data_IF_671092450303
#
_entry.id   IF_671092450303
#
_cell.length_a   1.000
_cell.length_b   1.000
_cell.length_c   1.000
_cell.angle_alpha   90.00
_cell.angle_beta   90.00
_cell.angle_gamma   90.00
#
_symmetry.space_group_name_H-M   'P 1'
#
loop_
_entity.id
_entity.type
_entity.pdbx_description
1 polymer ?
#
# COMPACT_ATOMS: atom_id res chain seq x y z
N UNK A 1 32.97 -0.21 -46.76
CA UNK A 1 32.83 1.26 -47.98
C UNK A 1 31.56 1.89 -47.11
N UNK A 2 32.25 3.28 -46.79
CA UNK A 2 31.29 4.67 -46.76
C UNK A 2 30.18 4.71 -48.11
N UNK A 3 29.25 5.34 -47.46
CA UNK A 3 28.25 6.24 -48.13
C UNK A 3 27.65 7.38 -46.87
N UNK A 4 28.55 8.54 -46.74
CA UNK A 4 28.36 9.74 -46.12
C UNK A 4 27.12 10.57 -47.00
N UNK A 5 26.77 11.60 -46.20
CA UNK A 5 26.66 12.94 -47.43
C UNK A 5 25.15 13.03 -48.02
N UNK A 6 24.52 14.26 -47.90
CA UNK A 6 23.97 15.58 -48.37
C UNK A 6 22.76 16.07 -47.93
N UNK A 7 22.02 16.49 -47.38
CA UNK A 7 22.09 18.16 -47.81
C UNK A 7 22.01 19.22 -46.52
N UNK A 8 22.57 20.49 -46.42
CA UNK A 8 22.39 21.39 -45.92
C UNK A 8 21.82 22.57 -46.67
N UNK A 9 20.98 23.17 -46.16
CA UNK A 9 20.79 24.92 -46.27
C UNK A 9 19.66 25.34 -47.66
N UNK A 10 18.45 26.27 -46.86
CA UNK A 10 18.30 27.54 -47.28
C UNK A 10 17.04 27.29 -46.58
N UNK A 11 16.88 28.64 -45.49
CA UNK A 11 15.85 29.44 -45.18
C UNK A 11 15.05 30.06 -45.77
N UNK A 12 13.63 30.87 -45.31
CA UNK A 12 12.67 31.54 -45.64
C UNK A 12 11.94 31.84 -44.92
N UNK A 13 11.55 32.59 -44.03
CA UNK A 13 10.63 32.98 -42.96
C UNK A 13 8.92 32.83 -43.74
N UNK A 14 8.37 32.55 -43.63
CA UNK A 14 6.49 32.95 -43.59
C UNK A 14 5.75 32.58 -42.73
N UNK A 15 4.98 33.28 -42.03
CA UNK A 15 4.36 33.31 -40.77
C UNK A 15 2.93 32.53 -40.88
N UNK A 16 2.38 32.53 -39.90
CA UNK A 16 1.52 31.51 -39.33
C UNK A 16 0.32 31.22 -39.74
N UNK A 17 -0.62 30.09 -39.86
CA UNK A 17 -2.25 30.05 -40.05
C UNK A 17 -1.89 28.42 -39.12
N UNK A 18 -2.48 28.29 -37.91
CA UNK A 18 -2.54 26.77 -37.51
C UNK A 18 -3.87 26.22 -37.51
N UNK A 19 -3.26 24.79 -38.16
CA UNK A 19 -4.25 23.50 -38.45
C UNK A 19 -3.63 22.65 -37.19
N UNK A 20 -4.70 22.65 -36.06
CA UNK A 20 -4.27 21.31 -35.20
C UNK A 20 -4.80 20.06 -36.03
N UNK A 21 -3.44 19.51 -36.42
CA UNK A 21 -3.43 18.32 -36.60
C UNK A 21 -3.33 17.08 -35.44
N UNK A 22 -4.71 16.72 -34.64
CA UNK A 22 -4.58 16.07 -33.65
C UNK A 22 -3.85 14.75 -34.03
N UNK A 23 -2.96 14.01 -33.44
CA UNK A 23 -2.84 12.97 -33.56
C UNK A 23 -3.40 12.08 -32.51
N UNK A 24 -3.92 11.22 -33.08
CA UNK A 24 -4.41 10.18 -32.07
C UNK A 24 -3.41 9.27 -31.40
N UNK A 25 -3.16 10.11 -30.13
CA UNK A 25 -2.45 8.93 -29.59
C UNK A 25 -3.65 7.66 -28.51
N UNK A 26 -3.58 6.63 -29.26
CA UNK A 26 -4.08 5.61 -28.44
C UNK A 26 -3.64 5.19 -26.87
N UNK A 27 -3.69 6.10 -25.86
CA UNK A 27 -3.47 5.64 -24.64
C UNK A 27 -4.94 5.51 -24.23
N UNK A 28 -5.28 4.05 -24.05
CA UNK A 28 -6.33 3.65 -22.85
C UNK A 28 -5.54 4.16 -21.52
N UNK A 29 -6.02 4.84 -21.13
CA UNK A 29 -5.64 5.58 -19.84
C UNK A 29 -6.72 6.46 -19.19
N UNK A 30 -7.26 5.51 -18.24
CA UNK A 30 -7.49 5.99 -17.05
C UNK A 30 -8.24 7.67 -17.51
N UNK A 31 -9.56 8.04 -17.81
CA UNK A 31 -10.86 8.91 -17.35
C UNK A 31 -10.88 9.24 -15.63
N UNK A 32 -9.33 9.64 -15.07
CA UNK A 32 -9.96 10.71 -13.89
C UNK A 32 -10.21 11.78 -14.35
N UNK A 33 -12.02 12.57 -14.28
CA UNK A 33 -12.45 13.15 -14.19
C UNK A 33 -11.97 14.38 -13.42
N UNK A 34 -11.03 14.58 -12.40
CA UNK A 34 -10.93 16.09 -11.66
C UNK A 34 -9.49 16.72 -12.67
N UNK A 35 -9.57 17.54 -13.22
CA UNK A 35 -8.97 18.44 -13.69
C UNK A 35 -7.84 18.55 -13.04
N UNK A 36 -6.21 18.49 -13.33
CA UNK A 36 -5.45 18.39 -12.40
C UNK A 36 -4.74 19.73 -11.60
N UNK A 37 -4.96 19.45 -10.31
CA UNK A 37 -4.64 20.02 -9.03
C UNK A 37 -3.37 20.91 -9.23
N UNK A 38 -3.26 21.99 -9.18
CA UNK A 38 -2.41 22.98 -9.15
C UNK A 38 -1.25 23.00 -7.69
N UNK A 39 -0.49 23.08 -8.13
CA UNK A 39 0.36 22.96 -6.70
C UNK A 39 -0.21 24.18 -5.73
N UNK A 40 -0.74 25.42 -6.61
CA UNK A 40 -1.15 26.64 -5.97
C UNK A 40 -2.10 26.29 -5.00
N UNK A 41 -3.10 25.19 -5.78
CA UNK A 41 -4.26 25.22 -4.74
C UNK A 41 -4.29 24.17 -3.68
N UNK A 42 -2.90 24.01 -3.25
CA UNK A 42 -2.74 22.63 -2.06
C UNK A 42 -3.00 23.83 -0.79
N UNK A 43 -3.58 23.44 0.53
CA UNK A 43 -3.83 23.91 1.46
C UNK A 43 -1.96 23.79 2.11
N UNK A 44 -1.46 24.93 2.81
CA UNK A 44 -0.03 25.08 3.53
C UNK A 44 -0.44 24.70 5.22
N UNK A 45 -1.40 25.82 5.49
CA UNK A 45 -1.10 25.48 7.25
C UNK A 45 -2.47 25.28 7.80
N UNK A 46 -2.87 23.98 7.00
CA UNK A 46 -4.37 23.74 7.56
C UNK A 46 -4.57 21.84 7.53
N UNK A 47 -2.90 21.40 7.69
CA UNK A 47 -3.05 19.97 8.01
C UNK A 47 -3.70 19.65 9.20
N UNK A 48 -4.43 18.54 9.57
CA UNK A 48 -4.80 17.93 10.69
C UNK A 48 -3.97 17.80 11.49
N UNK A 49 -3.43 17.81 12.63
CA UNK A 49 -2.65 17.21 13.58
C UNK A 49 -3.00 16.27 14.48
N UNK A 50 -2.54 15.38 15.24
CA UNK A 50 -2.71 14.40 16.23
C UNK A 50 -1.77 14.11 17.43
N UNK A 51 -2.11 14.76 18.58
CA UNK A 51 -1.07 14.16 19.42
C UNK A 51 -0.74 13.20 20.06
N UNK A 52 0.58 12.99 19.95
CA UNK A 52 0.95 11.26 20.92
C UNK A 52 1.18 11.11 21.87
N UNK A 53 0.12 11.02 22.86
CA UNK A 53 -0.14 11.18 24.46
C UNK A 53 1.32 10.85 25.19
N UNK A 54 2.31 10.09 24.45
CA UNK A 54 3.21 9.41 25.38
C UNK A 54 4.66 10.24 25.44
N UNK A 55 4.70 11.21 23.93
CA UNK A 55 5.90 12.18 23.74
C UNK A 55 5.04 13.72 23.73
N UNK A 56 4.22 13.25 23.89
CA UNK A 56 3.43 15.21 23.19
C UNK A 56 4.32 15.20 21.78
N UNK A 57 4.36 14.52 20.71
CA UNK A 57 4.79 15.17 19.35
C UNK A 57 3.21 15.47 18.97
N UNK A 58 3.94 16.70 17.62
CA UNK A 58 2.29 16.67 16.93
C UNK A 58 2.62 15.72 15.64
N UNK A 59 1.81 15.28 15.45
CA UNK A 59 1.86 14.47 14.04
C UNK A 59 0.83 14.50 13.02
N UNK A 60 1.02 15.20 11.98
CA UNK A 60 0.13 15.08 10.76
C UNK A 60 -0.51 13.64 10.60
N UNK A 61 -1.97 13.97 10.78
CA UNK A 61 -2.50 13.24 10.31
C UNK A 61 -2.30 12.58 8.71
N UNK A 62 -1.85 12.84 7.86
CA UNK A 62 -1.42 12.15 6.85
C UNK A 62 0.19 11.85 7.25
N UNK A 63 0.23 10.59 6.80
CA UNK A 63 1.62 9.67 6.89
C UNK A 63 2.23 9.23 6.05
N UNK A 64 3.31 9.65 5.21
CA UNK A 64 3.88 9.61 4.05
C UNK A 64 4.21 7.96 4.18
N UNK A 65 3.79 7.22 3.24
CA UNK A 65 4.82 5.55 3.24
C UNK A 65 5.47 5.58 2.40
N UNK A 66 6.85 5.34 2.63
CA UNK A 66 8.12 5.11 1.49
C UNK A 66 8.39 3.60 0.98
N UNK A 67 6.92 3.05 1.13
CA UNK A 67 7.00 1.52 0.53
C UNK A 67 6.88 1.47 -1.24
N UNK A 68 5.78 2.61 -1.36
CA UNK A 68 5.80 2.83 -3.11
C UNK A 68 6.64 3.88 -3.59
N UNK A 69 7.90 4.15 -3.74
CA UNK A 69 8.63 5.21 -3.57
C UNK A 69 8.38 5.26 -5.67
N UNK A 70 8.78 6.07 -6.44
CA UNK A 70 9.13 6.55 -7.54
C UNK A 70 10.79 5.72 -8.26
N UNK A 71 10.25 5.28 -9.49
CA UNK A 71 11.52 4.48 -9.76
C UNK A 71 11.74 5.41 -11.26
N UNK A 72 12.77 5.28 -11.93
CA UNK A 72 13.46 5.39 -13.28
C UNK A 72 12.28 4.96 -14.14
N UNK A 73 11.73 6.14 -14.83
CA UNK A 73 10.45 5.53 -16.21
C UNK A 73 9.24 5.94 -15.26
N UNK A 74 8.87 6.16 -13.99
CA UNK A 74 7.99 7.04 -13.42
C UNK A 74 6.56 6.09 -13.05
N UNK A 75 6.87 4.96 -12.98
CA UNK A 75 6.32 3.92 -12.22
C UNK A 75 7.10 3.80 -10.67
N UNK A 76 5.78 3.60 -9.83
CA UNK A 76 6.49 2.75 -8.35
C UNK A 76 7.48 1.86 -8.56
N UNK A 77 8.27 1.50 -7.23
CA UNK A 77 9.71 1.07 -7.11
C UNK A 77 8.69 -1.17 -6.78
N UNK A 78 7.22 -0.54 -6.46
CA UNK A 78 6.63 -2.10 -6.42
C UNK A 78 6.07 -2.61 -7.59
N UNK A 79 6.18 -1.89 -8.74
CA UNK A 79 5.64 -1.68 -10.29
C UNK A 79 6.63 -2.39 -10.92
N UNK A 80 7.88 -1.95 -10.86
CA UNK A 80 9.03 -2.10 -11.06
C UNK A 80 10.65 -2.41 -10.27
N UNK A 81 10.12 -3.72 -9.79
CA UNK A 81 11.36 -3.41 -8.27
C UNK A 81 12.39 -3.07 -8.93
N UNK A 82 13.32 -3.44 -9.81
CA UNK A 82 14.27 -3.86 -10.64
C UNK A 82 14.56 -2.41 -10.67
N UNK A 83 14.26 -1.53 -11.20
CA UNK A 83 14.49 0.27 -11.70
C UNK A 83 15.19 0.59 -10.62
N UNK A 84 16.00 1.85 -10.85
CA UNK A 84 16.90 2.26 -9.82
C UNK A 84 15.40 3.62 -8.97
N UNK A 85 15.62 4.01 -7.61
CA UNK A 85 14.48 4.69 -7.75
C UNK A 85 15.00 6.14 -7.99
N UNK A 86 14.00 6.80 -8.38
CA UNK A 86 13.85 8.51 -8.61
C UNK A 86 14.26 8.70 -7.71
N UNK A 87 15.46 9.44 -7.24
CA UNK A 87 15.84 10.06 -5.95
C UNK A 87 15.27 11.39 -5.92
N UNK A 88 15.72 12.26 -7.23
CA UNK A 88 15.50 13.71 -7.18
C UNK A 88 13.37 13.98 -7.18
N UNK A 89 13.19 12.81 -7.68
CA UNK A 89 11.56 12.77 -7.84
C UNK A 89 11.00 12.62 -6.01
N UNK A 90 11.49 11.67 -5.56
CA UNK A 90 11.42 11.62 -4.01
C UNK A 90 11.92 13.01 -3.03
N UNK A 91 12.87 13.31 -3.53
CA UNK A 91 13.66 14.73 -2.47
C UNK A 91 11.94 15.62 -2.93
N UNK A 92 11.74 15.87 -4.42
CA UNK A 92 10.83 16.90 -4.76
C UNK A 92 9.41 16.53 -3.69
N UNK A 93 9.42 15.48 -3.89
CA UNK A 93 7.89 15.14 -3.18
C UNK A 93 7.86 15.13 -1.56
N UNK A 94 8.56 14.79 -1.00
CA UNK A 94 9.31 14.86 0.49
C UNK A 94 9.33 16.46 0.90
N UNK A 95 10.41 17.06 0.19
CA UNK A 95 10.28 18.61 0.22
C UNK A 95 8.98 19.18 0.29
N UNK A 96 7.56 18.81 -0.59
CA UNK A 96 6.47 19.45 -0.57
C UNK A 96 5.59 18.92 0.46
N UNK A 97 5.64 17.54 0.39
CA UNK A 97 5.15 17.24 1.84
C UNK A 97 5.23 17.86 2.99
N UNK A 98 6.53 18.13 3.58
CA UNK A 98 7.13 18.99 4.27
C UNK A 98 6.62 20.65 4.63
N UNK A 99 7.14 20.98 3.43
CA UNK A 99 5.88 22.31 3.34
C UNK A 99 4.84 22.07 3.42
N UNK A 100 3.67 21.13 3.13
CA UNK A 100 2.40 21.43 3.20
C UNK A 100 1.88 20.22 4.87
N UNK A 101 3.06 20.37 5.37
CA UNK A 101 2.48 19.99 7.06
C UNK A 101 2.06 18.95 7.24
N UNK A 102 3.06 17.53 6.21
CA UNK A 102 3.20 16.56 6.40
C UNK A 102 4.28 15.98 7.22
N UNK A 103 4.48 15.54 8.50
CA UNK A 103 5.81 15.63 9.25
C UNK A 103 6.18 14.00 9.48
N UNK A 104 5.41 12.91 9.31
CA UNK A 104 5.36 11.26 9.22
C UNK A 104 5.75 10.58 8.11
N UNK A 105 7.00 10.25 8.33
CA UNK A 105 7.79 9.38 7.52
C UNK A 105 8.00 7.65 7.84
N UNK A 106 7.52 6.82 7.07
CA UNK A 106 7.32 5.29 7.61
C UNK A 106 8.14 5.11 6.92
N UNK A 107 9.01 4.02 6.49
CA UNK A 107 10.03 3.07 5.96
C UNK A 107 9.92 1.79 6.31
N UNK A 108 11.16 0.92 6.16
CA UNK A 108 11.13 -0.10 5.93
C UNK A 108 12.79 -0.77 5.77
N UNK A 109 13.39 -1.46 6.25
CA UNK A 109 14.72 -2.56 5.72
C UNK A 109 13.94 -3.07 4.79
N UNK A 110 12.86 -3.56 4.61
CA UNK A 110 12.31 -4.26 3.96
C UNK A 110 11.65 -3.76 2.08
N UNK A 111 11.12 -2.45 2.31
CA UNK A 111 10.76 -1.98 1.58
C UNK A 111 11.56 -1.46 0.38
N UNK A 112 11.45 -1.30 -0.94
CA UNK A 112 11.92 -1.08 -2.11
C UNK A 112 13.19 -2.41 -2.39
N UNK A 113 13.08 -3.21 -2.09
CA UNK A 113 14.22 -4.13 -1.93
C UNK A 113 15.11 -3.71 -0.89
N UNK A 114 15.01 -3.54 -0.20
CA UNK A 114 16.16 -2.53 0.57
C UNK A 114 16.30 -1.17 0.14
N UNK A 115 16.36 -0.49 -0.53
CA UNK A 115 16.71 0.78 -1.00
C UNK A 115 15.47 1.51 -0.24
N UNK A 116 14.75 1.71 0.29
CA UNK A 116 13.79 2.80 1.08
C UNK A 116 14.57 3.64 2.20
N UNK A 117 15.07 2.92 2.81
CA UNK A 117 15.48 3.52 3.95
C UNK A 117 16.68 4.31 3.46
N UNK A 118 17.48 4.11 2.91
CA UNK A 118 18.68 4.75 1.76
C UNK A 118 18.08 6.52 1.40
N UNK A 119 16.79 5.81 0.48
CA UNK A 119 16.23 6.86 0.01
C UNK A 119 15.79 8.02 0.52
N UNK A 120 15.13 7.55 1.64
CA UNK A 120 14.16 8.61 3.00
C UNK A 120 15.24 9.13 3.57
N UNK A 121 16.54 8.98 4.06
CA UNK A 121 17.46 9.28 4.39
C UNK A 121 18.59 10.46 3.89
N UNK A 122 18.27 10.43 2.61
CA UNK A 122 18.82 10.85 1.45
C UNK A 122 17.91 12.36 1.71
N UNK A 123 16.48 12.17 1.04
CA UNK A 123 15.45 13.16 1.19
C UNK A 123 15.57 14.18 2.28
N UNK A 124 15.65 13.13 3.67
CA UNK A 124 14.91 13.95 4.70
C UNK A 124 16.28 14.60 5.53
N UNK A 125 17.31 14.43 5.04
CA UNK A 125 18.77 14.97 5.88
C UNK A 125 19.03 16.26 5.11
N UNK A 126 18.22 16.50 3.98
CA UNK A 126 18.41 17.73 3.35
C UNK A 126 17.42 18.57 4.95
N UNK A 127 16.26 18.17 5.38
CA UNK A 127 15.36 19.39 6.20
C UNK A 127 16.24 19.32 7.93
N UNK A 128 16.06 20.09 9.01
CA UNK A 128 16.28 20.19 10.18
C UNK A 128 16.02 18.85 10.99
N UNK A 129 15.92 18.26 11.68
CA UNK A 129 15.82 16.91 12.62
C UNK A 129 14.56 17.03 13.06
N UNK A 130 14.08 18.03 13.14
CA UNK A 130 12.97 18.39 14.44
C UNK A 130 12.07 18.67 13.36
N UNK A 131 12.02 18.55 12.19
CA UNK A 131 10.79 19.13 11.07
C UNK A 131 9.81 18.14 10.61
N UNK A 132 10.31 16.53 10.94
CA UNK A 132 10.12 14.92 10.79
C UNK A 132 10.07 14.00 11.84
N UNK A 133 9.05 13.06 11.82
CA UNK A 133 9.41 12.20 12.29
C UNK A 133 9.69 10.61 11.75
N UNK A 134 10.23 9.95 11.85
CA UNK A 134 10.69 8.66 11.13
C UNK A 134 10.08 7.35 12.13
N UNK A 135 9.72 6.74 11.07
CA UNK A 135 9.11 5.59 11.33
C UNK A 135 9.81 4.22 10.80
N UNK A 136 10.44 3.43 11.63
CA UNK A 136 11.13 2.21 10.80
C UNK A 136 10.62 0.67 11.76
N UNK A 137 11.40 0.00 10.89
CA UNK A 137 10.87 -1.63 11.27
C UNK A 137 11.28 -2.43 11.68
N UNK A 138 11.59 -3.43 12.52
CA UNK A 138 12.42 -4.79 12.24
C UNK A 138 11.81 -5.23 11.40
N UNK A 139 12.73 -5.91 10.28
CA UNK A 139 12.07 -6.71 9.24
C UNK A 139 13.20 -8.07 9.53
N UNK A 140 13.35 -9.11 10.15
CA UNK A 140 13.79 -10.10 10.09
C UNK A 140 13.00 -11.04 9.89
N UNK A 141 11.98 -10.97 9.03
CA UNK A 141 11.63 -12.21 8.10
C UNK A 141 11.79 -13.32 7.69
N UNK A 142 13.53 -13.10 7.19
CA UNK A 142 14.01 -14.86 7.21
C UNK A 142 14.84 -14.80 8.57
N UNK A 143 14.57 -16.55 8.72
CA UNK A 143 15.30 -17.04 10.03
C UNK A 143 17.03 -16.82 10.24
N UNK A 144 17.53 -16.67 9.04
CA UNK A 144 19.14 -16.34 9.03
C UNK A 144 18.85 -14.99 10.20
N UNK A 145 18.30 -14.31 9.97
CA UNK A 145 18.03 -12.52 11.23
C UNK A 145 17.57 -13.14 12.23
N UNK A 146 16.92 -14.10 12.70
CA UNK A 146 16.62 -14.38 14.19
C UNK A 146 17.73 -13.95 15.71
N UNK A 147 18.69 -14.54 14.74
CA UNK A 147 19.37 -14.64 15.95
C UNK A 147 20.02 -12.64 16.71
N UNK A 148 19.74 -12.43 18.12
CA UNK A 148 20.50 -11.27 18.53
C UNK A 148 21.11 -10.08 18.05
N UNK A 149 22.23 -10.89 17.48
CA UNK A 149 23.06 -9.92 17.18
C UNK A 149 22.71 -9.76 15.59
N UNK A 150 22.10 -10.27 14.65
CA UNK A 150 21.39 -10.20 13.47
C UNK A 150 19.91 -8.97 13.79
N UNK A 151 19.05 -9.25 14.54
CA UNK A 151 18.37 -7.95 14.68
C UNK A 151 19.11 -6.75 15.36
N UNK A 152 19.97 -6.45 16.41
CA UNK A 152 20.74 -5.44 16.33
C UNK A 152 21.50 -4.86 15.33
N UNK A 153 22.51 -5.52 14.41
CA UNK A 153 22.74 -5.12 13.16
C UNK A 153 21.66 -4.43 12.14
N UNK A 154 20.26 -5.00 12.49
CA UNK A 154 19.63 -4.62 11.33
C UNK A 154 19.52 -3.40 12.03
N UNK A 155 18.68 -2.77 13.13
CA UNK A 155 18.41 -2.05 13.81
C UNK A 155 19.58 -0.52 13.69
N UNK A 156 20.69 -1.11 13.80
CA UNK A 156 21.45 0.12 13.60
C UNK A 156 22.35 0.03 11.89
N UNK A 157 22.13 -0.65 10.98
CA UNK A 157 22.08 -0.40 9.36
C UNK A 157 20.78 0.89 9.23
N UNK A 158 19.97 0.24 9.86
CA UNK A 158 18.73 1.62 9.70
C UNK A 158 18.98 2.79 10.10
N UNK A 159 19.38 2.96 11.09
CA UNK A 159 20.39 4.22 11.73
C UNK A 159 20.91 4.77 10.65
N UNK A 160 21.82 4.02 9.98
CA UNK A 160 22.91 4.43 9.18
C UNK A 160 22.56 4.62 7.83
N UNK A 161 21.74 4.20 7.42
CA UNK A 161 21.12 3.79 5.96
C UNK A 161 19.76 5.35 5.70
N UNK A 162 18.99 5.66 7.17
CA UNK A 162 18.21 6.76 7.13
C UNK A 162 19.58 7.99 8.15
N UNK A 163 20.79 8.33 7.64
CA UNK A 163 21.30 8.80 8.40
C UNK A 163 20.77 9.72 9.43
N UNK A 164 20.43 8.51 10.59
CA UNK A 164 19.88 9.78 11.74
C UNK A 164 20.32 8.93 12.94
N UNK A 165 20.36 9.51 14.69
CA UNK A 165 21.38 9.06 15.41
C UNK A 165 20.42 8.35 16.17
N UNK A 166 18.95 8.70 15.93
CA UNK A 166 17.57 7.98 16.58
C UNK A 166 16.61 8.19 15.80
N UNK A 167 15.60 6.84 15.71
CA UNK A 167 14.41 7.02 15.20
C UNK A 167 13.24 7.39 16.29
N UNK A 168 11.89 8.21 15.91
CA UNK A 168 10.64 8.82 16.34
C UNK A 168 10.12 7.29 16.83
N UNK A 169 10.41 6.60 15.53
CA UNK A 169 8.92 5.34 15.64
C UNK A 169 9.63 3.79 15.80
N UNK A 170 9.59 2.95 16.26
CA UNK A 170 10.31 1.48 15.90
C UNK A 170 9.34 0.90 16.18
N UNK A 171 9.17 -0.68 14.91
CA UNK A 171 8.22 -1.70 15.03
C UNK A 171 8.65 -2.59 15.09
N UNK A 172 8.37 -3.90 15.84
CA UNK A 172 8.23 -5.50 15.30
C UNK A 172 7.81 -5.06 13.85
N UNK A 173 7.97 -5.94 12.78
CA UNK A 173 7.63 -5.72 11.65
C UNK A 173 6.37 -6.83 11.47
N UNK A 174 5.65 -6.89 11.26
CA UNK A 174 4.50 -8.21 10.84
C UNK A 174 4.11 -9.14 11.52
N UNK A 175 3.70 -8.75 12.92
CA UNK A 175 3.81 -9.50 13.66
C UNK A 175 2.60 -10.57 13.84
N UNK A 176 2.47 -11.90 13.75
CA UNK A 176 1.80 -12.44 13.23
C UNK A 176 1.49 -13.07 12.03
N UNK A 177 2.29 -12.41 10.98
CA UNK A 177 2.65 -13.36 9.68
C UNK A 177 2.69 -14.93 9.28
N UNK A 178 2.72 -15.40 8.21
CA UNK A 178 3.31 -16.90 8.04
C UNK A 178 2.15 -17.92 8.54
N UNK A 179 2.14 -18.85 8.79
CA UNK A 179 1.22 -20.16 8.73
C UNK A 179 1.31 -20.58 10.58
N UNK A 180 2.33 -20.18 11.05
CA UNK A 180 2.70 -20.61 12.24
C UNK A 180 3.38 -19.39 12.58
N UNK A 181 2.57 -18.65 12.67
CA UNK A 181 2.78 -16.89 13.43
C UNK A 181 2.86 -16.57 14.60
N UNK A 182 2.34 -17.35 15.56
CA UNK A 182 3.37 -17.52 16.77
C UNK A 182 4.47 -17.95 17.36
N UNK A 183 4.78 -19.03 16.45
CA UNK A 183 6.33 -19.87 16.82
C UNK A 183 7.51 -18.64 16.09
N UNK A 184 6.86 -18.30 14.88
CA UNK A 184 7.65 -17.29 14.00
C UNK A 184 7.98 -15.95 15.08
N UNK A 185 6.86 -15.77 15.50
CA UNK A 185 6.80 -14.29 16.27
C UNK A 185 7.66 -14.44 17.83
N UNK A 186 7.60 -16.13 18.33
CA UNK A 186 8.58 -15.74 19.68
C UNK A 186 10.12 -16.52 19.06
N UNK A 187 10.41 -16.92 18.12
CA UNK A 187 11.59 -16.80 17.46
C UNK A 187 12.32 -15.56 16.99
N UNK A 188 11.59 -14.64 16.47
CA UNK A 188 11.85 -13.38 15.77
C UNK A 188 12.12 -12.64 17.19
N UNK A 189 11.20 -12.55 18.21
CA UNK A 189 11.26 -11.48 19.14
C UNK A 189 11.38 -11.73 20.65
N UNK A 190 10.80 -13.01 20.96
CA UNK A 190 10.13 -12.90 22.37
C UNK A 190 11.58 -14.02 22.97
N UNK A 191 11.82 -15.04 21.98
CA UNK A 191 12.92 -16.01 22.54
C UNK A 191 14.69 -15.79 22.74
N UNK A 192 14.67 -14.67 21.40
CA UNK A 192 15.73 -14.46 21.64
C UNK A 192 16.81 -13.21 22.13
N UNK A 193 15.46 -12.64 23.39
CA UNK A 193 16.51 -11.43 24.00
C UNK A 193 16.13 -10.27 23.04
N UNK A 194 16.02 -10.09 21.89
CA UNK A 194 15.74 -8.83 21.30
C UNK A 194 14.79 -7.65 21.73
N UNK A 195 13.43 -8.35 21.84
CA UNK A 195 12.28 -7.21 22.58
C UNK A 195 13.05 -6.67 24.35
N UNK A 196 13.76 -6.75 24.72
CA UNK A 196 14.63 -6.50 26.54
C UNK A 196 15.52 -5.64 25.68
N UNK A 197 16.67 -5.93 24.77
CA UNK A 197 17.35 -5.30 24.07
C UNK A 197 16.41 -4.03 23.44
N UNK A 198 15.44 -4.02 22.53
CA UNK A 198 15.34 -2.41 22.40
C UNK A 198 14.08 -1.82 23.33
N UNK A 199 14.03 -2.58 24.41
CA UNK A 199 13.82 -1.63 25.45
C UNK A 199 14.70 -0.89 26.06
N UNK A 200 16.20 -1.57 26.27
CA UNK A 200 17.11 -0.81 26.56
C UNK A 200 17.65 0.03 25.43
N UNK A 201 16.92 -0.19 24.16
CA UNK A 201 17.43 1.09 23.27
C UNK A 201 16.67 2.16 23.46
N UNK A 202 15.15 1.81 24.04
CA UNK A 202 14.75 3.09 23.93
C UNK A 202 14.69 3.76 25.28
N UNK A 203 15.52 3.58 26.25
CA UNK A 203 15.70 4.26 27.28
C UNK A 203 17.12 4.48 27.18
N UNK A 204 17.85 4.27 26.10
CA UNK A 204 18.62 5.10 25.94
C UNK A 204 18.79 5.92 25.10
N UNK A 205 17.78 6.43 24.18
CA UNK A 205 17.13 7.56 23.39
C UNK A 205 17.42 7.05 21.90
N UNK A 206 17.79 6.02 21.87
CA UNK A 206 17.37 5.64 20.03
C UNK A 206 16.22 5.28 19.15
N UNK A 207 15.19 5.10 20.21
CA UNK A 207 13.89 5.02 19.96
C UNK A 207 13.37 5.73 20.97
N UNK A 208 12.64 6.55 20.34
CA UNK A 208 11.44 7.34 21.19
C UNK A 208 10.22 6.46 21.59
N UNK A 209 9.02 5.81 20.14
CA UNK A 209 8.10 5.33 20.35
C UNK A 209 8.64 3.88 19.95
N UNK A 210 8.31 2.19 21.05
CA UNK A 210 8.34 1.24 20.51
C UNK A 210 6.65 0.89 20.48
N UNK A 211 6.92 0.03 18.98
CA UNK A 211 5.59 -0.53 19.00
C UNK A 211 5.68 -1.54 17.67
N UNK A 212 4.65 -2.47 16.86
CA UNK A 212 5.04 -3.23 16.22
C UNK A 212 3.49 -2.88 15.55
N UNK A 213 3.84 -3.95 13.93
CA UNK A 213 2.57 -4.31 13.27
C UNK A 213 2.17 -5.11 12.96
N UNK A 214 1.39 -5.03 13.04
CA UNK A 214 0.25 -6.61 13.10
C UNK A 214 -0.43 -6.63 11.47
N UNK A 215 -0.05 -8.30 11.19
CA UNK A 215 -0.81 -9.07 10.13
C UNK A 215 -0.53 -10.31 10.28
N UNK A 216 -2.19 -10.77 10.84
CA UNK A 216 -2.41 -12.70 10.42
C UNK A 216 -2.71 -12.77 11.71
N UNK A 217 -1.92 -13.70 12.45
CA UNK A 217 -2.67 -14.52 13.47
C UNK A 217 -3.14 -13.36 15.25
N UNK A 218 -4.04 -13.44 14.94
CA UNK A 218 -4.73 -12.95 16.41
C UNK A 218 -4.48 -13.30 17.70
N UNK A 219 -3.82 -14.03 17.88
CA UNK A 219 -3.28 -14.66 18.75
C UNK A 219 -1.96 -14.29 19.62
N UNK A 220 -1.29 -13.57 18.59
CA UNK A 220 -0.01 -12.70 18.76
C UNK A 220 -0.60 -11.55 18.95
N UNK A 221 -1.07 -10.51 18.06
CA UNK A 221 -1.82 -9.50 18.85
C UNK A 221 -2.30 -9.64 20.26
N UNK A 222 -3.14 -10.37 20.80
CA UNK A 222 -4.06 -10.27 21.95
C UNK A 222 -2.56 -10.46 22.94
N UNK A 223 -1.44 -11.67 22.87
CA UNK A 223 -0.61 -11.85 23.65
C UNK A 223 0.11 -10.44 23.99
N UNK A 224 0.55 -9.49 22.84
CA UNK A 224 1.04 -8.60 22.55
C UNK A 224 0.54 -7.40 23.80
N UNK A 225 -1.21 -7.56 23.61
CA UNK A 225 -1.65 -6.25 24.36
C UNK A 225 -2.05 -6.97 25.77
N UNK A 226 -1.95 -8.35 26.30
CA UNK A 226 -1.68 -8.69 27.43
C UNK A 226 -0.33 -8.69 28.03
N UNK A 227 0.49 -8.40 27.03
CA UNK A 227 1.98 -8.26 28.05
C UNK A 227 1.84 -6.71 28.17
N UNK A 228 1.50 -5.84 27.48
CA UNK A 228 0.88 -4.44 28.11
C UNK A 228 0.10 -4.29 29.51
N UNK A 229 -0.78 -4.98 29.17
CA UNK A 229 -1.63 -4.88 30.56
C UNK A 229 -0.97 -5.45 31.75
N UNK A 230 -0.48 -6.50 31.72
CA UNK A 230 0.92 -6.87 32.80
C UNK A 230 1.76 -5.98 33.08
N UNK A 231 2.18 -5.04 32.32
CA UNK A 231 3.35 -4.28 32.20
C UNK A 231 4.90 -4.81 32.03
N UNK A 232 5.06 -5.91 31.47
CA UNK A 232 5.86 -6.37 30.71
C UNK A 232 6.47 -5.69 29.88
N UNK A 233 5.83 -5.44 28.77
CA UNK A 233 6.20 -4.82 27.73
C UNK A 233 5.04 -3.24 27.35
N UNK A 234 5.41 -1.82 27.42
CA UNK A 234 4.78 -1.20 27.16
C UNK A 234 4.63 -0.45 25.60
N UNK A 235 3.65 -0.82 24.84
CA UNK A 235 3.36 -0.36 23.84
C UNK A 235 3.36 1.36 23.27
N UNK A 236 3.97 1.83 22.74
CA UNK A 236 3.30 3.70 22.83
C UNK A 236 2.67 3.51 21.71
N UNK A 237 2.42 2.74 20.78
CA UNK A 237 1.79 2.97 19.37
C UNK A 237 1.91 1.06 18.91
N UNK A 238 0.58 1.24 17.68
CA UNK A 238 0.44 -0.33 17.08
C UNK A 238 -0.29 0.02 16.16
N UNK A 239 0.12 -0.44 14.95
CA UNK A 239 -0.05 0.05 13.48
C UNK A 239 -0.53 -1.21 12.74
N UNK A 240 -1.86 -1.47 12.69
CA UNK A 240 -3.07 -1.92 12.02
C UNK A 240 -3.91 -1.85 10.61
N UNK A 241 -4.07 -2.35 9.67
CA UNK A 241 -4.72 -2.20 8.81
C UNK A 241 -6.25 -2.17 9.28
N UNK A 242 -6.70 -0.80 8.51
CA UNK A 242 -7.86 0.06 8.46
C UNK A 242 -8.39 0.60 7.79
N UNK A 243 -9.74 0.08 6.88
CA UNK A 243 -10.21 0.75 6.24
C UNK A 243 -12.09 0.24 6.18
N UNK A 244 -13.00 1.19 5.61
CA UNK A 244 -14.42 0.56 5.60
C UNK A 244 -14.77 -0.92 4.99
N UNK A 245 -13.89 -1.11 3.96
CA UNK A 245 -14.32 -2.56 3.81
C UNK A 245 -13.92 -3.81 4.64
N UNK A 246 -12.50 -3.69 5.30
CA UNK A 246 -11.73 -4.19 6.36
C UNK A 246 -12.70 -4.08 7.92
N UNK A 247 -13.20 -3.05 8.29
CA UNK A 247 -13.98 -2.72 9.48
C UNK A 247 -14.83 -3.77 10.21
N UNK A 248 -15.21 -4.15 9.55
CA UNK A 248 -16.66 -5.62 9.55
C UNK A 248 -16.32 -6.56 8.64
N UNK A 249 -15.34 -6.44 7.37
CA UNK A 249 -15.72 -7.86 6.20
C UNK A 249 -14.35 -8.40 6.13
N UNK A 250 -13.46 -8.32 7.10
CA UNK A 250 -12.10 -8.54 7.09
C UNK A 250 -12.36 -10.12 6.63
N UNK A 251 -12.89 -10.91 7.62
CA UNK A 251 -12.97 -12.35 7.94
C UNK A 251 -13.97 -12.66 6.95
N UNK A 252 -14.66 -11.99 6.60
CA UNK A 252 -15.65 -12.50 5.03
C UNK A 252 -14.93 -12.58 4.28
N UNK A 253 -14.54 -11.95 3.40
CA UNK A 253 -13.30 -11.89 2.37
C UNK A 253 -12.11 -12.86 2.33
N UNK A 254 -11.67 -13.01 3.88
CA UNK A 254 -10.72 -14.04 3.90
C UNK A 254 -10.65 -14.27 5.44
N UNK A 255 -11.44 -15.54 6.14
CA UNK A 255 -11.42 -16.21 7.50
C UNK A 255 -10.61 -16.10 8.25
N UNK A 256 -9.12 -15.94 8.16
CA UNK A 256 -7.69 -16.14 8.36
C UNK A 256 -7.64 -14.42 8.95
N UNK A 257 -7.96 -13.28 8.41
CA UNK A 257 -8.16 -12.04 8.70
C UNK A 257 -8.84 -11.81 10.24
N UNK A 258 -8.76 -10.73 10.89
CA UNK A 258 -9.35 -9.87 11.66
C UNK A 258 -9.93 -8.88 11.29
N UNK A 259 -11.16 -8.45 11.95
CA UNK A 259 -11.76 -6.81 11.45
C UNK A 259 -11.39 -6.05 12.37
N UNK A 260 -10.90 -4.94 11.83
CA UNK A 260 -10.18 -3.73 12.08
C UNK A 260 -10.78 -2.75 13.24
N UNK A 261 -12.67 -3.38 13.49
CA UNK A 261 -13.52 -2.94 14.50
C UNK A 261 -12.74 -3.57 15.59
N UNK A 262 -12.58 -4.61 15.78
CA UNK A 262 -11.81 -5.34 16.51
C UNK A 262 -10.38 -4.90 17.44
N UNK A 263 -9.43 -4.88 16.31
CA UNK A 263 -8.02 -4.15 16.30
C UNK A 263 -8.36 -2.82 17.19
N UNK A 264 -8.90 -2.27 16.14
CA UNK A 264 -9.31 -0.72 16.60
C UNK A 264 -9.56 -0.14 18.30
N UNK A 265 -10.81 -1.26 18.69
CA UNK A 265 -11.59 -1.35 20.11
C UNK A 265 -10.40 -1.69 20.67
N UNK A 266 -9.69 -2.91 20.81
CA UNK A 266 -8.66 -3.60 21.93
C UNK A 266 -7.67 -2.20 21.95
N UNK A 267 -7.13 -2.17 21.13
CA UNK A 267 -6.23 -0.11 20.84
C UNK A 267 -7.26 1.07 21.95
N UNK A 268 -8.08 1.35 21.44
CA UNK A 268 -8.78 2.34 22.04
C UNK A 268 -9.18 1.84 23.69
N UNK A 269 -9.68 0.89 24.23
CA UNK A 269 -9.76 0.44 25.30
C UNK A 269 -8.33 0.70 26.15
N UNK A 270 -7.41 0.65 25.65
CA UNK A 270 -5.95 0.58 26.49
C UNK A 270 -5.59 2.06 26.53
N UNK A 271 -6.28 2.92 24.80
CA UNK A 271 -5.55 4.52 24.71
C UNK A 271 -4.27 4.20 24.13
N UNK A 272 -3.82 3.12 23.63
CA UNK A 272 -3.13 3.38 22.58
C UNK A 272 -3.39 3.62 21.40
N UNK A 273 -2.32 4.61 20.92
CA UNK A 273 -2.21 5.23 19.19
C UNK A 273 -2.10 4.46 18.49
N UNK A 274 -3.26 4.29 17.15
CA UNK A 274 -3.22 3.27 16.23
C UNK A 274 -2.67 3.88 14.58
N UNK A 275 -1.28 3.81 14.42
CA UNK A 275 -1.16 3.55 13.32
C UNK A 275 -1.74 3.13 11.96
N UNK A 276 -2.39 4.34 10.74
CA UNK A 276 -2.89 2.77 10.09
C UNK A 276 -2.24 2.39 8.62
N UNK A 277 -2.44 1.33 8.63
CA UNK A 277 -1.58 1.26 6.89
C UNK A 277 -3.12 0.50 6.32
N UNK A 278 -2.79 0.26 4.68
CA UNK A 278 -3.80 -0.24 3.92
C UNK A 278 -4.98 0.81 4.33
N UNK A 279 -4.60 1.67 3.89
CA UNK A 279 -6.52 2.79 4.03
C UNK A 279 -6.98 2.97 2.86
N UNK A 280 -6.30 2.06 1.39
CA UNK A 280 -6.74 2.32 0.32
C UNK A 280 -6.74 0.91 0.35
N UNK A 281 -6.22 -0.42 0.68
CA UNK A 281 -6.47 -1.84 0.77
C UNK A 281 -5.64 -2.02 -0.50
N UNK A 282 -4.33 -1.84 -0.54
CA UNK A 282 -3.38 -1.73 -1.81
C UNK A 282 -3.75 -0.69 -2.92
N UNK A 283 -5.17 -0.16 -3.03
CA UNK A 283 -5.63 0.54 -3.87
C UNK A 283 -6.43 0.04 -4.51
N UNK A 284 -6.84 -0.72 -3.90
CA UNK A 284 -8.48 -1.28 -4.39
C UNK A 284 -9.56 -0.08 -3.81
N UNK A 285 -9.69 0.27 -3.19
CA UNK A 285 -10.57 1.52 -2.56
C UNK A 285 -10.63 2.75 -3.10
N UNK A 286 -9.68 2.82 -4.12
CA UNK A 286 -8.99 4.10 -5.41
C UNK A 286 -9.73 3.56 -6.43
N UNK A 287 -9.80 2.15 -6.89
CA UNK A 287 -10.17 1.71 -8.11
C UNK A 287 -11.53 0.65 -7.65
N UNK A 288 -12.77 1.41 -7.39
CA UNK A 288 -14.23 0.73 -7.27
C UNK A 288 -14.67 0.77 -8.71
N UNK A 289 -15.77 -0.64 -8.68
CA UNK A 289 -16.19 -0.35 -9.86
C UNK A 289 -17.26 0.53 -10.29
N UNK A 290 -17.41 0.98 -11.28
CA UNK A 290 -18.23 2.15 -12.25
C UNK A 290 -19.67 2.57 -11.57
N UNK A 291 -20.59 1.60 -10.85
CA UNK A 291 -21.33 1.59 -10.28
C UNK A 291 -21.21 2.11 -8.89
N UNK A 292 -20.52 1.68 -8.06
CA UNK A 292 -19.85 2.03 -7.28
C UNK A 292 -19.18 3.91 -7.00
N UNK A 293 -18.39 4.56 -8.22
CA UNK A 293 -18.16 5.31 -8.37
C UNK A 293 -19.12 6.89 -8.64
N UNK A 294 -19.96 6.15 -9.69
CA UNK A 294 -21.48 6.93 -9.84
C UNK A 294 -21.67 6.92 -8.55
N UNK A 295 -22.26 6.41 -7.75
CA UNK A 295 -22.94 6.03 -5.97
C UNK A 295 -22.50 7.22 -5.21
N UNK A 296 -20.97 7.22 -4.65
CA UNK A 296 -20.20 8.42 -4.60
C UNK A 296 -19.87 9.57 -4.90
N UNK A 297 -19.38 9.72 -6.39
CA UNK A 297 -19.71 10.78 -6.70
C UNK A 297 -21.21 11.55 -7.31
N UNK A 298 -22.40 10.89 -6.88
CA UNK A 298 -23.60 11.29 -6.59
C UNK A 298 -23.78 12.11 -5.11
N UNK A 299 -23.46 11.36 -4.24
CA UNK A 299 -23.31 11.62 -2.58
C UNK A 299 -22.38 13.15 -2.32
N UNK A 300 -21.09 12.76 -2.61
CA UNK A 300 -20.12 13.68 -3.08
C UNK A 300 -19.61 14.16 -4.22
N UNK A 301 -19.74 14.90 -5.29
CA UNK A 301 -18.85 15.07 -6.58
C UNK A 301 -17.60 16.04 -6.52
N UNK A 302 -17.59 16.20 -5.65
CA UNK A 302 -16.17 16.60 -5.01
C UNK A 302 -15.21 16.49 -4.35
N UNK A 303 -15.74 14.95 -3.93
CA UNK A 303 -14.20 14.06 -3.95
C UNK A 303 -13.97 13.03 -4.41
N UNK A 304 -13.08 12.50 -4.39
CA UNK A 304 -12.57 11.21 -5.14
C UNK A 304 -12.75 10.04 -4.10
N UNK A 305 -13.04 8.85 -4.86
CA UNK A 305 -13.07 7.34 -4.25
C UNK A 305 -11.99 7.19 -3.00
N UNK A 306 -10.70 7.50 -3.92
CA UNK A 306 -9.68 7.57 -2.22
C UNK A 306 -10.13 8.55 -1.50
N UNK A 307 -10.35 9.42 -1.55
CA UNK A 307 -10.63 10.65 -0.62
C UNK A 307 -11.64 9.89 0.64
N UNK A 308 -12.79 9.47 0.43
CA UNK A 308 -13.75 8.90 1.03
C UNK A 308 -12.94 7.60 2.51
N UNK A 309 -11.91 6.94 1.51
CA UNK A 309 -11.31 5.70 2.23
C UNK A 309 -10.23 6.77 2.82
N UNK A 310 -10.16 7.53 2.78
CA UNK A 310 -8.57 8.18 4.17
C UNK A 310 -9.61 9.19 4.46
N UNK A 311 -10.78 9.77 4.74
CA UNK A 311 -11.45 10.06 5.56
C UNK A 311 -11.89 9.43 6.78
N UNK A 312 -12.26 8.54 5.86
CA UNK A 312 -12.64 6.80 7.18
C UNK A 312 -11.71 6.64 7.98
N UNK A 313 -10.22 6.74 7.68
CA UNK A 313 -9.10 5.99 8.63
C UNK A 313 -8.91 7.16 9.39
N UNK A 314 -9.09 8.25 8.61
CA UNK A 314 -8.49 9.33 10.03
C UNK A 314 -9.76 9.58 10.41
N UNK A 315 -11.01 9.01 10.87
CA UNK A 315 -11.97 9.68 11.73
C UNK A 315 -11.93 9.51 12.87
N UNK A 316 -11.01 8.37 13.56
CA UNK A 316 -11.84 7.79 14.89
C UNK A 316 -10.90 8.53 15.42
N UNK A 317 -10.79 8.88 16.69
CA UNK A 317 -10.11 9.93 17.80
C UNK A 317 -8.79 8.87 18.13
N UNK A 318 -8.86 7.89 17.93
CA UNK A 318 -7.30 7.05 18.92
C UNK A 318 -6.59 6.81 17.61
N UNK A 319 -6.63 7.59 16.29
CA UNK A 319 -5.87 7.06 15.21
C UNK A 319 -4.64 8.18 14.75
N UNK A 320 -3.58 8.18 15.50
CA UNK A 320 -2.45 9.00 15.30
C UNK A 320 -1.87 9.44 14.25
N UNK A 321 -2.24 8.96 13.04
CA UNK A 321 -1.49 9.12 11.83
C UNK A 321 -1.98 7.99 10.69
N UNK A 322 -2.18 8.35 9.47
CA UNK A 322 -2.87 7.17 8.22
C UNK A 322 -1.77 7.66 7.42
N UNK A 323 -1.22 6.16 6.95
CA UNK A 323 0.21 5.90 6.41
C UNK A 323 -1.15 6.17 4.44
N UNK A 324 -0.05 6.46 3.78
CA UNK A 324 -0.36 6.56 2.50
C UNK A 324 1.00 6.40 1.38
N UNK A 325 0.90 5.50 0.52
CA UNK A 325 2.16 4.98 -0.35
C UNK A 325 1.79 6.71 -1.43
N UNK A 326 1.86 7.18 -1.23
CA UNK A 326 2.21 8.37 -2.79
C UNK A 326 3.27 8.15 -3.46
N UNK A 327 3.45 7.65 -4.72
CA UNK A 327 4.34 7.42 -5.65
C UNK A 327 4.40 8.73 -6.81
N UNK A 328 3.01 9.47 -7.13
CA UNK A 328 3.00 10.62 -8.34
C UNK A 328 2.66 11.94 -6.71
N UNK A 329 2.87 12.58 -7.19
CA UNK A 329 2.96 14.49 -6.87
C UNK A 329 1.36 14.64 -6.72
N UNK A 330 0.52 14.14 -7.72
CA UNK A 330 -0.89 13.99 -7.73
C UNK A 330 -1.67 13.38 -6.19
N UNK A 331 -1.32 12.25 -6.50
CA UNK A 331 -1.41 11.50 -4.76
C UNK A 331 -1.48 12.05 -3.77
N UNK A 332 -0.15 13.25 -3.72
CA UNK A 332 0.23 13.51 -2.87
C UNK A 332 -0.37 14.53 -2.35
N UNK A 333 -0.42 15.49 -3.48
CA UNK A 333 -1.45 16.62 -3.48
C UNK A 333 -2.81 16.43 -3.14
N UNK A 334 -3.74 15.86 -3.55
CA UNK A 334 -5.08 14.91 -2.99
C UNK A 334 -4.77 14.76 -1.94
N UNK A 335 -4.41 14.07 -1.60
CA UNK A 335 -4.01 13.73 -0.14
C UNK A 335 -3.92 14.50 1.45
N UNK A 336 -2.93 15.69 0.75
CA UNK A 336 -3.12 16.68 1.97
C UNK A 336 -4.04 17.63 1.25
N UNK A 337 -4.87 18.16 0.14
CA UNK A 337 -6.36 18.45 0.61
C UNK A 337 -7.20 17.68 1.72
N UNK A 338 -7.38 16.67 0.90
CA UNK A 338 -8.35 15.78 2.07
C UNK A 338 -8.07 15.58 3.54
N UNK A 339 -6.62 15.93 4.26
CA UNK A 339 -6.57 16.28 5.40
C UNK A 339 -6.33 17.34 5.85
N UNK A 340 -6.20 18.31 4.93
CA UNK A 340 -5.79 19.90 5.34
C UNK A 340 -7.51 20.78 5.09
N UNK A 341 -8.01 20.91 5.95
CA UNK A 341 -8.67 20.25 7.50
C UNK A 341 -9.05 18.61 6.66
N UNK A 342 -9.10 17.48 7.86
CA UNK A 342 -10.00 16.42 7.54
C UNK A 342 -11.21 17.05 7.66
N UNK A 343 -12.21 16.49 6.86
CA UNK A 343 -13.33 16.35 7.39
C UNK A 343 -14.15 15.35 7.58
N UNK A 344 -14.81 14.74 9.05
CA UNK A 344 -14.94 13.39 9.65
C UNK A 344 -15.72 12.59 8.99
N UNK A 345 -16.07 11.78 9.09
CA UNK A 345 -17.18 10.61 8.22
C UNK A 345 -18.06 10.71 9.22
N UNK A 346 -19.11 11.58 8.60
CA UNK A 346 -20.96 11.32 9.44
C UNK A 346 -21.48 9.83 9.78
N UNK A 347 -22.62 10.24 10.57
CA UNK A 347 -22.84 8.86 10.83
C UNK A 347 -23.89 7.90 9.53
N UNK A 348 -24.11 8.93 8.73
CA UNK A 348 -24.94 9.01 7.43
C UNK A 348 -23.92 8.37 6.38
N UNK A 349 -22.82 9.45 6.33
CA UNK A 349 -22.03 9.19 5.24
C UNK A 349 -20.85 7.34 5.61
N UNK A 350 -21.10 6.99 7.48
CA UNK A 350 -20.87 5.54 7.39
C UNK A 350 -21.17 4.76 7.11
N UNK A 351 -23.20 4.76 7.48
CA UNK A 351 -24.13 4.35 7.45
C UNK A 351 -23.53 3.81 5.41
N UNK A 352 -23.30 4.66 4.80
CA UNK A 352 -23.46 4.78 3.16
C UNK A 352 -21.99 4.03 3.01
N UNK A 353 -20.94 4.55 3.50
CA UNK A 353 -20.14 3.14 3.21
C UNK A 353 -20.49 1.83 3.53
N UNK A 354 -20.67 1.55 4.39
CA UNK A 354 -20.92 -0.26 4.92
C UNK A 354 -22.04 -0.29 4.03
N UNK A 355 -22.79 0.33 3.88
CA UNK A 355 -23.44 -0.38 1.91
C UNK A 355 -22.83 -0.78 0.73
N UNK A 356 -21.86 0.40 0.85
CA UNK A 356 -20.59 0.11 -0.48
C UNK A 356 -19.96 -0.94 0.14
N UNK A 357 -19.34 -1.42 1.21
CA UNK A 357 -18.58 -2.49 1.41
C UNK A 357 -19.49 -3.69 1.12
N UNK A 358 -20.70 -3.78 1.74
CA UNK A 358 -21.48 -5.16 1.26
C UNK A 358 -21.69 -5.46 -0.01
N UNK A 359 -21.81 -3.97 -0.95
CA UNK A 359 -21.57 -4.44 -2.40
C UNK A 359 -20.48 -5.02 -2.79
N UNK A 360 -19.04 -4.50 -2.25
CA UNK A 360 -17.85 -5.18 -2.75
C UNK A 360 -17.34 -6.37 -2.02
N UNK A 361 -18.08 -6.86 -1.10
CA UNK A 361 -18.05 -7.93 -0.73
C UNK A 361 -18.97 -9.22 -1.62
N UNK A 362 -19.83 -9.24 -1.96
CA UNK A 362 -20.56 -9.42 -2.48
C UNK A 362 -19.94 -9.59 -4.42
N UNK A 363 -18.90 -8.89 -4.84
CA UNK A 363 -18.55 -9.30 -6.13
C UNK A 363 -17.36 -10.13 -6.00
N UNK A 364 -17.10 -10.71 -5.14
CA UNK A 364 -16.23 -12.07 -4.50
C UNK A 364 -14.76 -12.05 -5.09
N UNK A 365 -13.95 -10.78 -4.78
CA UNK A 365 -12.94 -10.63 -5.72
C UNK A 365 -11.82 -11.26 -4.88
N UNK A 366 -10.39 -11.50 -5.25
CA UNK A 366 -9.35 -12.24 -4.50
C UNK A 366 -8.61 -11.08 -3.48
N UNK A 367 -8.59 -11.06 -2.57
CA UNK A 367 -8.06 -10.24 -1.43
C UNK A 367 -6.76 -9.61 -1.49
N UNK A 368 -6.12 -9.92 -2.76
CA UNK A 368 -5.08 -9.04 -3.27
C UNK A 368 -4.46 -7.44 -2.87
N UNK A 369 -3.83 -7.22 -2.16
CA UNK A 369 -3.25 -5.98 -2.15
C UNK A 369 -2.16 -5.50 -3.17
N UNK A 370 -1.76 -6.37 -3.55
CA UNK A 370 -0.01 -6.42 -4.58
C UNK A 370 0.74 -5.68 -3.60
N UNK A 371 1.36 -6.00 -2.72
CA UNK A 371 2.21 -6.22 -1.63
C UNK A 371 3.25 -6.94 -2.37
N UNK A 372 3.33 -7.63 -2.93
CA UNK A 372 4.58 -8.82 -3.67
C UNK A 372 5.43 -9.06 -2.73
N UNK A 373 5.33 -9.47 -1.42
CA UNK A 373 5.87 -10.45 -0.28
C UNK A 373 5.73 -12.07 -0.95
N UNK A 374 5.09 -12.42 -1.81
CA UNK A 374 5.00 -13.52 -2.25
C UNK A 374 5.87 -14.01 -3.53
N UNK A 375 6.95 -12.68 -3.67
CA UNK A 375 7.43 -12.48 -4.82
C UNK A 375 9.10 -12.73 -4.26
N UNK A 376 9.84 -13.41 -5.46
CA UNK A 376 9.77 -13.97 -6.14
C UNK A 376 9.11 -15.26 -6.20
N UNK A 377 8.48 -15.45 -7.28
CA UNK A 377 8.26 -17.28 -7.97
C UNK A 377 8.84 -17.84 -7.55
N UNK A 378 9.45 -18.90 -7.14
CA UNK A 378 10.71 -19.42 -7.73
C UNK A 378 10.44 -20.66 -8.98
N UNK A 379 9.02 -20.34 -9.78
CA UNK A 379 8.43 -20.91 -11.31
C UNK A 379 8.26 -19.61 -12.34
N UNK A 380 8.87 -18.34 -11.95
CA UNK A 380 8.38 -17.13 -12.73
C UNK A 380 7.20 -16.61 -13.05
N UNK A 381 5.95 -17.01 -11.97
CA UNK A 381 4.93 -16.44 -12.32
C UNK A 381 4.86 -15.04 -11.31
N UNK A 382 4.13 -14.52 -12.24
CA UNK A 382 3.40 -13.01 -11.94
C UNK A 382 2.01 -12.79 -11.03
N UNK A 383 2.44 -13.39 -9.84
CA UNK A 383 1.57 -13.71 -8.73
C UNK A 383 0.64 -12.90 -9.14
N UNK A 384 0.69 -11.92 -8.35
CA UNK A 384 -0.35 -10.26 -8.03
C UNK A 384 -0.64 -9.63 -9.45
N UNK A 385 -0.14 -9.55 -10.49
CA UNK A 385 -0.12 -9.32 -11.75
C UNK A 385 -1.20 -9.97 -12.41
N UNK A 386 -1.67 -11.56 -12.27
CA UNK A 386 -2.82 -12.08 -12.02
C UNK A 386 -3.83 -12.10 -11.40
N UNK A 387 -3.67 -11.53 -10.60
CA UNK A 387 -5.14 -11.25 -9.60
C UNK A 387 -5.23 -9.97 -9.78
N UNK A 388 -4.42 -8.88 -10.01
CA UNK A 388 -4.94 -7.30 -9.92
C UNK A 388 -5.72 -7.90 -11.97
N UNK A 389 -5.26 -8.67 -12.75
CA UNK A 389 -5.97 -8.60 -13.60
C UNK A 389 -7.68 -9.17 -13.83
N UNK A 390 -7.43 -10.15 -12.88
CA UNK A 390 -8.71 -10.89 -12.24
C UNK A 390 -9.60 -9.57 -11.77
N UNK A 391 -9.24 -9.46 -11.01
CA UNK A 391 -10.11 -8.76 -9.95
C UNK A 391 -10.61 -7.60 -10.87
N UNK A 392 -9.43 -6.92 -11.81
CA UNK A 392 -10.06 -5.57 -12.90
C UNK A 392 -11.19 -6.33 -13.52
N UNK A 393 -11.34 -7.68 -14.09
CA UNK A 393 -12.17 -7.46 -14.72
C UNK A 393 -13.57 -7.91 -14.29
N UNK A 394 -13.51 -8.37 -12.92
CA UNK A 394 -14.92 -8.61 -11.71
C UNK A 394 -15.21 -7.46 -12.01
N UNK A 395 -14.51 -6.07 -11.94
CA UNK A 395 -15.14 -4.68 -11.36
C UNK A 395 -15.43 -4.00 -12.66
N UNK A 396 -15.04 -4.41 -13.49
CA UNK A 396 -15.27 -4.20 -15.03
C UNK A 396 -16.41 -4.40 -15.67
N UNK A 397 -17.01 -5.46 -15.15
CA UNK A 397 -18.09 -6.82 -15.82
C UNK A 397 -18.17 -7.70 -16.87
N UNK A 398 -16.16 -7.61 -16.67
CA UNK A 398 -16.20 -8.75 -17.81
C UNK A 398 -15.78 -10.13 -17.40
N UNK A 399 -16.43 -10.61 -16.23
CA UNK A 399 -16.09 -12.01 -15.73
C UNK A 399 -17.83 -12.52 -15.95
N UNK A 400 -18.17 -12.96 -17.25
CA UNK A 400 -19.11 -13.51 -17.83
C UNK A 400 -19.03 -14.93 -17.86
N UNK A 401 -20.05 -15.86 -16.93
CA UNK A 401 -19.54 -17.13 -17.34
C UNK A 401 -20.74 -17.94 -17.83
N UNK A 402 -22.11 -17.19 -18.81
CA UNK A 402 -23.00 -17.74 -19.25
C UNK A 402 -22.34 -17.83 -20.75
N UNK A 403 -22.37 -18.17 -21.24
CA UNK A 403 -22.21 -18.39 -23.05
C UNK A 403 -23.09 -17.94 -23.77
N UNK A 404 -24.31 -17.71 -23.04
CA UNK A 404 -25.65 -17.22 -24.30
C UNK A 404 -25.74 -16.11 -24.06
N UNK A 405 -25.25 -14.98 -22.71
CA UNK A 405 -25.37 -13.67 -22.37
C UNK A 405 -24.41 -12.65 -23.83
N UNK A 406 -25.67 -11.76 -23.59
CA UNK A 406 -25.35 -11.16 -24.95
C UNK A 406 -23.63 -10.39 -24.94
N UNK A 407 -23.31 -10.06 -23.59
CA UNK A 407 -21.81 -9.47 -23.19
C UNK A 407 -20.80 -10.44 -23.34
N UNK A 408 -21.01 -11.42 -23.33
CA UNK A 408 -20.14 -12.90 -23.55
C UNK A 408 -18.67 -12.78 -24.15
N UNK A 409 -19.29 -12.44 -25.72
CA UNK A 409 -18.08 -12.31 -26.33
C UNK A 409 -16.83 -11.38 -26.06
N UNK A 410 -17.68 -10.50 -25.63
CA UNK A 410 -17.15 -8.71 -25.16
C UNK A 410 -16.17 -9.25 -23.71
N UNK A 411 -16.75 -9.29 -23.30
CA UNK A 411 -15.92 -9.65 -21.35
C UNK A 411 -14.87 -10.93 -21.64
N UNK A 412 -15.23 -12.07 -22.67
CA UNK A 412 -14.53 -13.31 -22.88
C UNK A 412 -12.87 -12.44 -23.51
N UNK A 413 -13.08 -12.24 -24.51
CA UNK A 413 -12.17 -10.95 -25.39
C UNK A 413 -11.63 -10.37 -24.43
N UNK A 414 -12.68 -8.95 -23.94
CA UNK A 414 -11.21 -8.31 -22.67
C UNK A 414 -10.65 -9.10 -22.01
N UNK A 415 -10.85 -10.32 -21.44
CA UNK A 415 -10.30 -11.14 -20.21
C UNK A 415 -9.09 -11.17 -20.85
N UNK A 416 -9.01 -12.19 -21.59
CA UNK A 416 -8.18 -13.26 -22.77
C UNK A 416 -7.24 -11.95 -23.21
N UNK A 417 -7.33 -11.19 -23.86
CA UNK A 417 -6.25 -10.15 -23.91
C UNK A 417 -6.05 -9.46 -23.32
N UNK A 418 -6.39 -8.97 -22.11
CA UNK A 418 -5.99 -8.22 -20.80
C UNK A 418 -4.90 -9.33 -20.21
N UNK A 419 -5.68 -10.52 -20.53
CA UNK A 419 -4.57 -11.47 -19.21
C UNK A 419 -3.19 -11.34 -20.02
N UNK A 420 -3.12 -11.65 -21.55
CA UNK A 420 -2.01 -11.89 -21.78
C UNK A 420 -1.02 -10.18 -22.24
N UNK A 421 -1.74 -9.39 -22.41
CA UNK A 421 -0.88 -8.35 -21.70
C UNK A 421 -0.65 -7.68 -20.51
N UNK A 422 -1.01 -8.25 -19.52
CA UNK A 422 -0.61 -8.15 -18.62
C UNK A 422 0.21 -8.94 -17.45
N UNK A 423 -0.05 -10.17 -17.93
CA UNK A 423 0.71 -11.46 -17.57
C UNK A 423 1.49 -12.63 -19.02
N UNK A 424 2.65 -11.86 -19.01
CA UNK A 424 3.13 -12.45 -20.24
C UNK A 424 3.41 -14.10 -20.04
N UNK A 425 3.19 -14.86 -21.23
CA UNK A 425 2.75 -16.28 -21.14
C UNK A 425 3.81 -17.22 -19.98
N UNK A 426 4.81 -16.63 -19.81
CA UNK A 426 5.73 -17.80 -19.54
C UNK A 426 5.57 -17.74 -17.85
N UNK A 427 4.44 -16.39 -17.30
CA UNK A 427 4.77 -16.18 -15.92
C UNK A 427 3.31 -16.34 -15.47
N UNK A 428 2.17 -17.14 -16.47
CA UNK A 428 1.10 -16.99 -16.00
C UNK A 428 0.74 -17.93 -14.91
N UNK A 429 -0.93 -18.19 -14.97
CA UNK A 429 -1.07 -19.28 -13.52
C UNK A 429 -0.49 -20.51 -13.79
N UNK A 430 -1.03 -20.80 -14.99
CA UNK A 430 -0.79 -22.32 -15.80
C UNK A 430 0.61 -22.98 -15.20
N UNK A 431 1.68 -22.28 -15.21
CA UNK A 431 2.81 -22.73 -14.44
C UNK A 431 3.05 -22.99 -13.17
N UNK A 432 1.84 -22.74 -12.18
CA UNK A 432 1.88 -22.87 -10.54
C UNK A 432 1.92 -24.27 -10.45
N UNK A 433 3.03 -24.84 -9.62
CA UNK A 433 3.02 -26.20 -9.24
C UNK A 433 2.53 -26.51 -8.01
N UNK A 434 1.97 -25.33 -7.53
CA UNK A 434 1.39 -25.51 -5.93
C UNK A 434 2.14 -26.36 -4.77
N UNK A 435 3.74 -25.56 -4.99
CA UNK A 435 4.21 -25.91 -4.10
C UNK A 435 4.22 -25.19 -2.86
N UNK A 436 3.22 -23.78 -2.43
CA UNK A 436 2.90 -23.55 -1.21
C UNK A 436 3.85 -22.34 -0.78
N UNK A 437 5.04 -22.38 -1.39
CA UNK A 437 5.75 -21.34 -1.01
C UNK A 437 5.71 -19.89 -0.63
N UNK A 438 4.84 -18.98 -1.50
CA UNK A 438 4.19 -17.96 -1.52
C UNK A 438 3.02 -17.74 -0.27
N UNK A 439 2.62 -18.94 -0.03
CA UNK A 439 1.28 -18.35 0.89
C UNK A 439 1.65 -18.07 2.51
N UNK A 440 3.03 -18.36 3.05
CA UNK A 440 3.60 -17.90 4.36
C UNK A 440 4.19 -17.05 4.48
N UNK A 441 4.16 -16.12 2.79
CA UNK A 441 4.38 -14.67 2.48
C UNK A 441 3.13 -13.85 2.93
N UNK A 442 2.12 -14.30 2.47
CA UNK A 442 0.98 -13.30 2.18
C UNK A 442 0.28 -12.78 3.36
N UNK A 443 0.61 -11.20 3.74
CA UNK A 443 0.25 -10.86 4.82
C UNK A 443 -1.68 -11.27 4.84
N UNK A 444 -2.24 -10.99 3.50
CA UNK A 444 -3.29 -11.41 3.64
C UNK A 444 -3.92 -13.08 3.68
N UNK A 445 -3.18 -13.81 3.84
CA UNK A 445 -3.45 -14.95 3.90
C UNK A 445 -3.96 -15.74 2.82
N UNK A 446 -3.82 -15.32 1.60
CA UNK A 446 -4.75 -15.48 0.38
C UNK A 446 -4.22 -17.54 0.18
N UNK A 447 -4.76 -18.29 0.30
CA UNK A 447 -4.72 -19.75 -0.81
C UNK A 447 -4.02 -19.33 -2.26
N UNK A 448 -2.75 -18.67 -2.22
CA UNK A 448 -2.51 -18.28 -3.77
C UNK A 448 -2.58 -19.57 -4.93
N UNK A 449 -2.15 -20.80 -4.07
CA UNK A 449 -2.17 -21.80 -5.27
C UNK A 449 -3.03 -22.60 -5.50
N UNK A 450 -4.44 -22.23 -4.85
CA UNK A 450 -6.06 -22.14 -5.20
C UNK A 450 -6.48 -21.27 -5.88
N UNK A 451 -6.17 -19.92 -6.13
CA UNK A 451 -7.21 -18.65 -6.44
C UNK A 451 -6.07 -18.99 -7.83
N UNK A 452 -4.62 -19.35 -8.21
CA UNK A 452 -4.18 -19.75 -9.32
C UNK A 452 -4.82 -20.72 -10.15
N UNK A 453 -5.19 -21.85 -9.69
CA UNK A 453 -5.62 -22.84 -10.21
C UNK A 453 -7.36 -22.45 -10.65
N UNK A 454 -7.64 -21.67 -9.93
CA UNK A 454 -8.98 -21.35 -10.21
C UNK A 454 -8.94 -20.14 -11.70
N UNK A 455 -8.01 -19.14 -11.42
CA UNK A 455 -8.03 -18.93 -12.42
C UNK A 455 -7.31 -19.25 -14.21
N UNK A 456 -6.59 -20.25 -13.70
CA UNK A 456 -6.33 -20.92 -14.99
C UNK A 456 -7.34 -22.01 -15.39
N UNK A 457 -7.98 -22.69 -14.74
CA UNK A 457 -9.29 -23.75 -14.93
C UNK A 457 -10.30 -21.93 -16.10
N UNK A 458 -10.33 -21.05 -15.22
CA UNK A 458 -11.18 -20.49 -15.84
C UNK A 458 -10.78 -20.00 -17.53
N UNK A 459 -9.80 -19.42 -17.51
CA UNK A 459 -8.77 -18.81 -19.00
C UNK A 459 -8.96 -20.42 -19.83
N UNK A 460 -8.85 -21.67 -19.17
CA UNK A 460 -9.08 -22.78 -19.87
C UNK A 460 -10.34 -22.51 -20.59
N UNK A 461 -11.55 -22.91 -19.80
CA UNK A 461 -12.64 -22.32 -20.35
C UNK A 461 -13.35 -21.62 -21.14
N UNK A 462 -12.62 -20.61 -20.79
CA UNK A 462 -12.88 -19.19 -21.76
C UNK A 462 -12.43 -19.51 -23.39
N UNK A 463 -11.07 -20.37 -23.27
CA UNK A 463 -10.29 -20.53 -24.67
C UNK A 463 -11.36 -21.47 -25.66
N UNK A 464 -11.95 -22.52 -24.43
CA UNK A 464 -12.52 -24.06 -25.03
C UNK A 464 -14.00 -23.52 -26.04
N UNK A 465 -14.87 -22.75 -24.84
CA UNK A 465 -15.78 -21.50 -25.53
C UNK A 465 -15.52 -21.51 -27.24
N UNK A 466 -14.38 -21.17 -27.95
CA UNK A 466 -14.34 -20.92 -28.96
C UNK A 466 -14.17 -22.19 -30.31
N UNK A 467 -13.76 -22.81 -29.37
CA UNK A 467 -13.95 -24.72 -30.41
C UNK A 467 -15.36 -24.98 -31.31
N UNK A 468 -16.34 -24.26 -30.43
CA UNK A 468 -17.37 -25.26 -30.49
C UNK A 468 -18.39 -24.30 -31.53
N UNK A 469 -17.65 -23.14 -32.15
CA UNK A 469 -18.51 -22.54 -32.90
C UNK A 469 -17.32 -22.88 -35.00
#
# INVERSE_FOLDING_TARGET
MSRRHFFKVAGGAAVATGVALAACDNNNGETSTSGAIAEADVPKDKMTYRTNPNTGDRVSLLGYGMMRLPVAGGESGRENADAAIDQELVNKEVDFALAHGVNYFDTSPAYCQGRSEHATGIALSRHPRDKYLIATKLSNFDPATWPLEQGQQMFYNSLKELQVDYVDYLLLHGVGMGDNGPEEFDHRYAENGLLDWLVEQKEAGKIRNLGFSYHGDISVFDTLLQWHDEGDYHWDFVQIELNYLDWKHAKEINPRNTNAEYLYAELEKRGIPAVIMEPLLGGRLAKVPDSIVTEMKRRDPGSSVAAWAFRYAGTPGGVLTVLSGMTYMDHLMENIITYSPLKPISKEENEFLERIADKMVAMNTIPCNDCKYCMPCPYGIDIPAIFVHYNKCINDGNLINDENDSGYRAARRAFLVGYDRSVPKLRQANHCIACGQCVSHCPQRIDIPKELRRIDDFVEQLKQSDRKD
#
